data_IF_974969060025
#
_entry.id   IF_974969060025
#
_cell.length_a   1.000
_cell.length_b   1.000
_cell.length_c   1.000
_cell.angle_alpha   90.00
_cell.angle_beta   90.00
_cell.angle_gamma   90.00
#
_symmetry.space_group_name_H-M   'P 1'
#
loop_
_entity.id
_entity.type
_entity.pdbx_description
1 polymer ?
#
# COMPACT_ATOMS: atom_id res chain seq x y z
N UNK A 1 -12.50 -7.51 -17.05
CA UNK A 1 -11.70 -6.89 -17.43
C UNK A 1 -11.46 -6.77 -15.41
N UNK A 2 -10.58 -6.32 -14.81
CA UNK A 2 -10.25 -6.29 -13.30
C UNK A 2 -10.10 -4.47 -13.40
N UNK A 3 -10.69 -3.68 -12.50
CA UNK A 3 -10.26 -2.66 -12.17
C UNK A 3 -9.77 -2.93 -11.21
N UNK A 4 -8.79 -1.79 -10.71
CA UNK A 4 -8.21 -1.23 -9.56
C UNK A 4 -7.98 -0.42 -9.22
N UNK A 5 -8.92 0.44 -8.08
CA UNK A 5 -8.80 1.53 -7.56
C UNK A 5 -7.95 2.12 -6.78
N UNK A 6 -7.73 3.30 -6.83
CA UNK A 6 -5.97 3.76 -5.99
C UNK A 6 -6.91 3.66 -4.48
N UNK A 7 -5.77 2.62 -3.54
CA UNK A 7 -5.77 2.47 -2.58
C UNK A 7 -5.99 3.68 -1.64
N UNK A 8 -5.17 4.88 -2.03
CA UNK A 8 -4.51 6.00 -0.93
C UNK A 8 -5.36 6.70 -2.07
N UNK A 9 -5.66 8.25 -1.03
CA UNK A 9 -5.89 9.54 -1.84
C UNK A 9 -4.95 9.88 -1.99
N UNK A 10 -4.50 10.93 -3.18
CA UNK A 10 -3.39 11.39 -3.42
C UNK A 10 -2.97 12.02 -4.74
N UNK A 11 -1.66 12.14 -5.54
CA UNK A 11 -1.28 12.13 -6.48
C UNK A 11 -0.21 10.66 -6.87
N UNK A 12 -1.06 10.34 -8.12
CA UNK A 12 -0.58 9.07 -9.26
C UNK A 12 0.86 9.76 -9.54
N UNK A 13 1.87 8.89 -9.08
CA UNK A 13 3.32 9.38 -9.76
C UNK A 13 4.14 7.89 -10.68
N UNK A 14 4.70 8.11 -10.97
CA UNK A 14 5.70 6.82 -11.59
C UNK A 14 6.15 6.10 -10.95
N UNK A 15 6.67 5.09 -10.94
CA UNK A 15 7.51 3.85 -10.26
C UNK A 15 8.92 4.43 -10.77
N UNK A 16 9.49 4.90 -11.65
CA UNK A 16 10.48 6.07 -11.64
C UNK A 16 10.56 6.98 -10.95
N UNK A 17 10.20 7.54 -10.48
CA UNK A 17 10.01 8.63 -8.96
C UNK A 17 10.30 7.89 -7.78
N UNK A 18 9.91 6.87 -7.87
CA UNK A 18 9.96 5.89 -6.28
C UNK A 18 11.50 5.67 -5.94
N UNK A 19 12.25 6.15 -4.57
CA UNK A 19 13.42 6.26 -4.39
C UNK A 19 13.41 4.87 -4.38
N UNK A 20 13.29 3.78 -4.88
CA UNK A 20 13.92 2.46 -4.39
C UNK A 20 14.07 1.71 -5.53
N UNK A 21 14.93 0.81 -5.95
CA UNK A 21 15.31 0.29 -7.10
C UNK A 21 14.54 -0.98 -7.20
N UNK A 22 13.88 -1.65 -6.26
CA UNK A 22 13.07 -2.88 -6.24
C UNK A 22 11.63 -2.12 -6.94
N UNK A 23 11.10 -0.99 -6.71
CA UNK A 23 10.31 -0.59 -7.15
C UNK A 23 10.02 0.35 -8.53
N UNK A 24 10.99 1.27 -8.56
CA UNK A 24 11.42 1.76 -10.17
C UNK A 24 11.87 1.49 -11.07
N UNK A 25 12.44 -0.12 -10.70
CA UNK A 25 13.48 -0.90 -11.64
C UNK A 25 12.23 -2.25 -12.23
N UNK A 26 10.77 -2.18 -11.30
CA UNK A 26 9.94 -2.90 -11.49
C UNK A 26 10.54 -4.55 -11.15
N UNK A 27 11.07 -4.69 -10.62
CA UNK A 27 11.85 -5.96 -10.44
C UNK A 27 10.07 -6.89 -8.98
N UNK A 28 9.50 -6.02 -8.39
CA UNK A 28 8.25 -6.48 -7.88
C UNK A 28 7.11 -6.74 -9.08
N UNK A 29 7.15 -5.91 -10.15
CA UNK A 29 6.14 -6.12 -10.92
C UNK A 29 5.81 -4.71 -11.71
N UNK A 30 5.21 -4.26 -12.24
CA UNK A 30 4.56 -2.99 -13.10
C UNK A 30 3.11 -2.53 -12.48
N UNK A 31 3.32 -1.58 -12.35
CA UNK A 31 2.70 -0.65 -11.28
C UNK A 31 2.36 1.13 -11.46
N UNK A 32 1.79 1.51 -10.30
CA UNK A 32 2.14 3.02 -10.30
C UNK A 32 2.14 2.91 -8.56
N UNK A 33 2.96 4.63 -8.45
CA UNK A 33 3.34 5.25 -7.17
C UNK A 33 1.84 6.04 -6.74
N UNK A 34 1.63 6.15 -5.32
CA UNK A 34 0.53 7.42 -5.24
C UNK A 34 1.44 7.95 -4.11
N UNK A 35 1.55 9.31 -4.20
CA UNK A 35 2.03 10.46 -2.93
C UNK A 35 0.46 10.74 -2.45
N UNK A 36 0.24 10.25 -0.89
CA UNK A 36 -0.76 10.40 -0.25
C UNK A 36 -0.96 11.46 0.76
N UNK A 37 -1.96 12.09 0.39
CA UNK A 37 -2.39 13.53 0.70
C UNK A 37 -3.48 12.96 2.06
N UNK A 38 -4.15 11.74 2.42
CA UNK A 38 -4.58 11.30 3.89
C UNK A 38 -3.79 10.02 4.65
N UNK A 39 -4.01 9.80 5.43
CA UNK A 39 -3.75 8.48 6.33
C UNK A 39 -4.39 7.29 6.43
N UNK A 40 -5.47 7.80 5.00
CA UNK A 40 -6.62 6.08 5.16
C UNK A 40 -6.04 5.39 3.67
N UNK A 41 -6.27 4.28 4.23
CA UNK A 41 -5.64 3.05 3.05
C UNK A 41 -6.65 1.73 2.58
N UNK A 42 -7.23 1.48 1.91
CA UNK A 42 -8.24 0.70 1.55
C UNK A 42 -7.99 -0.37 0.39
N UNK A 43 -8.52 -1.24 0.21
CA UNK A 43 -8.35 -2.15 -0.63
C UNK A 43 -8.61 -1.75 -1.91
N UNK A 44 -8.10 -1.93 -3.01
CA UNK A 44 -7.80 -1.68 -3.93
C UNK A 44 -8.94 -2.15 -4.88
N UNK A 45 -9.03 -3.43 -4.57
CA UNK A 45 -9.98 -4.39 -5.35
C UNK A 45 -10.42 -5.30 -4.75
N UNK A 46 -11.56 -6.14 -5.18
CA UNK A 46 -12.54 -6.74 -4.39
C UNK A 46 -11.34 -8.20 -4.61
N UNK A 47 -11.09 -9.02 -3.45
CA UNK A 47 -10.33 -9.99 -3.42
C UNK A 47 -10.00 -10.30 -2.10
N UNK A 48 -9.07 -11.48 -1.73
CA UNK A 48 -8.33 -12.02 -0.46
C UNK A 48 -7.56 -11.50 0.45
N UNK A 49 -6.85 -10.73 1.50
CA UNK A 49 -6.41 -10.63 1.55
C UNK A 49 -4.55 -11.37 1.90
N UNK A 50 -4.22 -11.73 1.14
CA UNK A 50 -3.14 -12.77 0.88
C UNK A 50 -2.02 -12.26 1.84
N UNK A 51 -1.58 -11.36 2.11
CA UNK A 51 -0.53 -10.88 2.85
C UNK A 51 -0.72 -9.92 3.74
N UNK A 52 -0.66 -9.88 4.88
CA UNK A 52 -0.49 -8.27 5.41
C UNK A 52 0.50 -8.17 6.00
N UNK A 53 1.65 -7.28 5.71
CA UNK A 53 3.14 -7.14 6.42
C UNK A 53 2.44 -6.79 8.02
N UNK A 54 4.04 -7.22 8.90
CA UNK A 54 4.00 -6.98 10.03
C UNK A 54 4.28 -5.45 10.32
N UNK A 55 3.36 -5.03 11.39
CA UNK A 55 3.88 -3.70 11.27
C UNK A 55 3.09 -3.12 10.42
N UNK A 56 2.20 -3.10 9.90
CA UNK A 56 0.92 -2.96 8.73
C UNK A 56 1.87 -1.55 7.47
N UNK A 57 3.05 -1.85 7.69
CA UNK A 57 3.80 -1.21 6.16
C UNK A 57 3.21 -1.61 4.64
N UNK A 58 2.02 -2.74 4.94
CA UNK A 58 1.49 -3.16 3.26
C UNK A 58 0.84 -3.73 3.38
N UNK A 59 -0.06 -4.29 2.09
CA UNK A 59 -0.48 -5.24 2.04
C UNK A 59 -1.07 -6.19 0.53
N UNK A 60 -0.98 -7.18 0.52
CA UNK A 60 -1.58 -8.03 -1.02
C UNK A 60 -2.95 -8.53 -1.08
N UNK A 61 -3.35 -8.08 -2.14
CA UNK A 61 -5.16 -8.48 -2.30
C UNK A 61 -4.98 -9.81 -3.74
N UNK A 62 -5.16 -10.84 -3.60
CA UNK A 62 -5.75 -11.42 -4.57
C UNK A 62 -6.94 -11.74 -5.41
N UNK A 63 -7.68 -11.57 -6.38
CA UNK A 63 -8.84 -11.86 -7.02
C UNK A 63 -8.75 -13.39 -7.16
N UNK A 64 -10.15 -13.65 -7.53
CA UNK A 64 -10.63 -14.81 -7.84
C UNK A 64 -10.00 -15.17 -9.27
N UNK A 65 -9.47 -14.77 -10.27
CA UNK A 65 -8.50 -14.92 -11.35
C UNK A 65 -6.91 -14.78 -11.40
N UNK A 66 -6.34 -15.15 -9.73
CA UNK A 66 -5.24 -14.77 -9.43
C UNK A 66 -4.19 -13.34 -10.13
N UNK A 67 -4.80 -12.57 -9.86
CA UNK A 67 -4.39 -11.51 -10.14
C UNK A 67 -4.08 -10.72 -8.91
N UNK A 68 -2.42 -10.61 -8.36
CA UNK A 68 -1.96 -10.15 -7.10
C UNK A 68 -1.84 -8.59 -7.15
N UNK A 69 -2.91 -7.84 -6.37
CA UNK A 69 -1.98 -5.80 -5.87
C UNK A 69 -1.52 -5.99 -4.68
N UNK A 70 -0.05 -5.65 -4.61
CA UNK A 70 0.56 -5.18 -3.47
C UNK A 70 0.40 -3.80 -3.31
N UNK A 71 0.49 -3.51 -2.37
CA UNK A 71 0.38 -2.10 -1.85
C UNK A 71 1.65 -1.90 -0.57
N UNK A 72 2.35 -1.23 -0.79
CA UNK A 72 3.53 -0.90 0.21
C UNK A 72 3.37 0.91 0.68
N UNK A 73 3.03 0.56 1.69
CA UNK A 73 3.49 2.51 2.15
C UNK A 73 4.26 2.41 2.56
N UNK A 74 4.80 3.75 1.87
CA UNK A 74 6.07 4.39 1.97
C UNK A 74 7.29 3.77 1.63
N UNK A 75 8.38 3.99 1.78
CA UNK A 75 9.93 3.50 1.40
C UNK A 75 10.55 3.03 2.69
N UNK A 76 10.79 2.11 3.19
CA UNK A 76 11.73 1.73 4.21
C UNK A 76 10.79 1.58 5.74
N UNK A 77 9.56 1.69 5.56
CA UNK A 77 8.78 1.71 6.49
C UNK A 77 8.83 0.38 7.23
N UNK A 78 9.15 -0.49 6.63
CA UNK A 78 9.10 -2.18 7.63
C UNK A 78 10.04 -1.45 8.88
N UNK A 79 11.06 -0.97 9.15
CA UNK A 79 11.52 -0.51 9.95
C UNK A 79 11.23 0.54 11.13
N UNK A 80 9.72 0.89 10.58
CA UNK A 80 9.34 1.61 11.56
C UNK A 80 8.67 0.82 12.60
N UNK A 81 8.55 -0.64 12.33
CA UNK A 81 8.08 -1.79 13.27
C UNK A 81 6.62 -1.10 13.94
N UNK A 82 5.50 -0.94 13.29
CA UNK A 82 4.21 -0.40 13.49
C UNK A 82 4.35 1.29 14.05
N UNK A 83 5.09 1.40 14.50
CA UNK A 83 5.04 3.03 14.85
C UNK A 83 4.61 3.73 13.35
N UNK A 84 3.67 4.21 13.63
CA UNK A 84 2.65 5.30 12.52
C UNK A 84 1.78 4.63 11.63
N UNK A 85 1.50 3.38 11.83
CA UNK A 85 0.40 2.34 11.50
C UNK A 85 -0.63 1.97 12.42
N UNK A 86 -2.15 1.79 12.08
CA UNK A 86 -2.82 0.95 12.81
C UNK A 86 -3.79 0.31 11.65
N UNK A 87 -3.57 -0.91 11.92
CA UNK A 87 -4.36 -2.27 11.05
C UNK A 87 -5.86 -2.32 11.56
N UNK A 88 -6.42 -2.65 10.49
CA UNK A 88 -8.03 -2.88 10.67
C UNK A 88 -8.46 -4.12 10.11
N UNK A 89 -8.03 -4.77 9.30
CA UNK A 89 -7.59 -5.99 8.69
C UNK A 89 -6.90 -7.35 8.95
N UNK A 90 -7.50 -8.24 8.79
CA UNK A 90 -6.83 -9.36 9.12
C UNK A 90 -6.26 -10.03 7.59
N UNK A 91 -5.03 -10.99 7.69
CA UNK A 91 -4.73 -11.40 6.76
C UNK A 91 -5.51 -12.87 6.60
N UNK A 92 -6.66 -13.42 4.98
CA UNK A 92 -7.08 -13.82 4.80
C UNK A 92 -8.76 -13.83 5.04
N UNK A 93 -8.86 -12.46 5.07
CA UNK A 93 -10.39 -11.85 5.32
C UNK A 93 -10.11 -11.63 3.29
N UNK A 94 -11.64 -11.85 3.70
CA UNK A 94 -12.53 -10.96 2.01
C UNK A 94 -12.74 -9.15 2.25
N UNK A 95 -12.26 -8.65 1.52
CA UNK A 95 -12.63 -7.67 1.11
C UNK A 95 -13.40 -6.50 -0.32
N UNK A 96 -13.70 -5.99 -0.16
CA UNK A 96 -14.38 -5.37 -1.81
C UNK A 96 -13.44 -3.60 -1.66
N UNK A 97 -13.61 -3.50 -2.70
CA UNK A 97 -12.81 -1.73 -3.12
C UNK A 97 -13.46 -1.05 -2.08
N UNK A 98 -12.41 0.14 -1.40
CA UNK A 98 -12.85 0.67 -0.25
C UNK A 98 -13.01 0.20 1.03
N UNK A 99 -13.14 -0.88 1.42
CA UNK A 99 -12.48 -1.08 2.66
C UNK A 99 -11.84 -0.88 3.41
N UNK A 100 -11.25 -0.44 4.45
CA UNK A 100 -10.18 0.04 5.23
C UNK A 100 -9.19 -1.02 5.97
N UNK A 101 -8.39 -0.89 5.24
CA UNK A 101 -7.30 -1.88 5.53
C UNK A 101 -5.93 -1.60 6.54
N UNK A 102 -5.81 -0.44 6.52
CA UNK A 102 -4.82 0.35 7.32
C UNK A 102 -4.88 2.18 7.43
N UNK A 103 -4.76 2.64 8.91
CA UNK A 103 -4.44 3.79 8.59
C UNK A 103 -2.87 4.18 8.93
N UNK A 104 -2.48 5.11 8.62
CA UNK A 104 -1.34 5.67 8.52
C UNK A 104 -1.08 7.22 9.05
N UNK A 105 -0.39 7.31 10.35
CA UNK A 105 0.04 8.49 10.42
C UNK A 105 0.82 9.44 9.87
N UNK A 106 0.68 10.04 8.52
CA UNK A 106 1.45 10.86 7.59
C UNK A 106 2.22 11.89 7.73
N UNK A 107 1.87 12.78 9.28
CA UNK A 107 2.19 13.48 9.69
C UNK A 107 3.77 12.87 10.73
N UNK A 108 3.37 12.09 11.21
CA UNK A 108 4.49 11.46 12.23
C UNK A 108 5.83 11.13 11.22
N UNK A 109 4.78 10.24 10.10
CA UNK A 109 6.15 9.33 9.57
C UNK A 109 6.90 10.59 8.43
N UNK A 110 6.51 11.48 8.11
CA UNK A 110 7.13 12.46 6.67
C UNK A 110 7.83 13.42 8.26
N UNK A 111 7.53 13.71 9.75
CA UNK A 111 8.25 14.31 10.46
C UNK A 111 9.60 13.64 11.12
N UNK A 112 9.66 12.45 10.81
CA UNK A 112 11.10 11.50 10.73
C UNK A 112 11.60 11.63 9.55
N UNK A 113 11.02 12.51 8.46
CA UNK A 113 12.06 12.25 7.25
C UNK A 113 11.87 11.10 6.11
N UNK A 114 10.63 10.13 6.42
CA UNK A 114 10.51 9.24 5.85
C UNK A 114 9.45 9.63 4.29
N UNK A 115 9.73 9.22 3.24
CA UNK A 115 9.01 9.35 1.89
C UNK A 115 7.94 8.22 2.00
N UNK A 116 6.39 9.13 1.99
CA UNK A 116 5.32 8.16 1.83
C UNK A 116 4.77 7.97 0.24
N UNK A 117 6.01 8.04 -0.78
CA UNK A 117 5.40 7.57 -1.77
C UNK A 117 5.06 6.19 -1.65
N UNK A 118 4.07 5.51 -2.10
CA UNK A 118 3.48 4.20 -1.78
C UNK A 118 3.02 3.37 -3.20
N UNK A 119 4.14 2.77 -3.54
CA UNK A 119 3.96 1.63 -5.17
C UNK A 119 2.80 0.81 -4.31
#
# INVERSE_FOLDING_TARGET
MTDVMSPLTGTVVSLDEVQDEVFSERVMGDGAAVRPTDGEVVAPMKGRIEKLFEGGHGFAVENEAGLQVLVHLGIDTVHQKGEGFSIHATEGDEVEPGDRIVTVDLDALTNKGIDMISP
#
